data_IF_179311397045
#
_entry.id   IF_179311397045
#
_cell.length_a   1.000
_cell.length_b   1.000
_cell.length_c   1.000
_cell.angle_alpha   90.00
_cell.angle_beta   90.00
_cell.angle_gamma   90.00
#
_symmetry.space_group_name_H-M   'P 1'
#
loop_
_entity.id
_entity.type
_entity.pdbx_description
1 polymer ?
#
# COMPACT_ATOMS: atom_id res chain seq x y z
N UNK A 1 -11.90 -0.01 10.91
CA UNK A 1 -11.90 -0.73 9.51
C UNK A 1 -9.89 -0.79 9.40
N UNK A 2 -9.76 -2.42 8.86
CA UNK A 2 -8.31 -2.77 8.02
C UNK A 2 -8.17 -0.91 7.24
N UNK A 3 -6.60 -0.93 6.86
CA UNK A 3 -6.02 0.20 6.76
C UNK A 3 -5.18 -0.57 5.91
N UNK A 4 -4.81 -0.16 4.67
CA UNK A 4 -3.87 -0.31 3.77
C UNK A 4 -2.74 0.61 3.30
N UNK A 5 -1.37 0.11 2.83
CA UNK A 5 -0.52 0.61 2.45
C UNK A 5 -0.37 -0.11 1.32
N UNK A 6 -0.84 0.48 -0.27
CA UNK A 6 -0.69 0.09 -1.83
C UNK A 6 0.61 0.83 -2.03
N UNK A 7 1.15 0.19 -2.59
CA UNK A 7 2.76 0.75 -3.63
C UNK A 7 2.68 -0.21 -4.92
N UNK A 8 2.71 0.82 -5.59
CA UNK A 8 3.01 1.13 -7.17
C UNK A 8 4.05 0.94 -7.33
N UNK A 9 5.21 0.17 -7.63
CA UNK A 9 6.30 0.19 -7.61
C UNK A 9 7.06 -0.18 -9.39
N UNK A 10 7.27 1.04 -9.90
CA UNK A 10 8.04 0.64 -11.46
C UNK A 10 9.40 1.05 -10.98
N UNK A 11 9.79 0.34 -12.06
CA UNK A 11 11.73 0.31 -13.00
C UNK A 11 12.56 0.01 -12.04
N UNK A 12 12.10 -1.48 -11.13
CA UNK A 12 12.49 -2.28 -10.29
C UNK A 12 13.80 -3.00 -11.09
N UNK A 13 14.98 -2.45 -10.73
CA UNK A 13 16.38 -3.21 -11.30
C UNK A 13 16.48 -4.02 -10.16
N UNK A 14 17.60 -5.41 -9.68
CA UNK A 14 18.09 -5.35 -8.62
C UNK A 14 19.46 -4.82 -8.29
N UNK A 15 19.40 -3.97 -6.87
CA UNK A 15 19.76 -3.70 -6.08
C UNK A 15 20.53 -3.61 -5.05
N UNK A 16 21.97 -3.87 -3.99
CA UNK A 16 22.10 -4.67 -3.27
C UNK A 16 21.50 -3.84 -2.42
N UNK A 17 20.95 -2.67 -1.79
CA UNK A 17 20.21 -1.92 -0.69
C UNK A 17 18.61 -2.39 -0.82
N UNK A 18 17.87 -2.67 -1.97
CA UNK A 18 16.98 -3.46 -2.26
C UNK A 18 16.88 -4.48 -1.18
N UNK A 19 17.64 -5.26 -1.24
CA UNK A 19 17.91 -6.64 -0.90
C UNK A 19 17.87 -6.80 0.70
N UNK A 20 18.76 -5.76 1.25
CA UNK A 20 18.94 -5.07 2.30
C UNK A 20 17.28 -4.89 3.14
N UNK A 21 16.91 -3.84 2.10
CA UNK A 21 15.92 -3.38 2.80
C UNK A 21 14.55 -4.29 3.15
N UNK A 22 14.53 -5.40 2.28
CA UNK A 22 13.44 -6.75 2.29
C UNK A 22 13.99 -7.26 3.45
N UNK A 23 14.94 -7.94 4.40
CA UNK A 23 15.33 -8.18 5.07
C UNK A 23 15.09 -7.56 6.21
N UNK A 24 14.94 -6.10 6.20
CA UNK A 24 14.88 -5.49 7.58
C UNK A 24 13.45 -5.03 7.48
N UNK A 25 12.52 -5.13 6.31
CA UNK A 25 11.23 -4.29 6.48
C UNK A 25 9.93 -4.52 7.56
N UNK A 26 10.17 -6.24 7.84
CA UNK A 26 9.17 -7.37 8.54
C UNK A 26 9.77 -6.76 9.90
N UNK A 27 10.79 -6.55 10.42
CA UNK A 27 10.92 -6.14 12.33
C UNK A 27 10.50 -4.80 12.30
N UNK A 28 10.44 -3.74 10.94
CA UNK A 28 9.55 -2.59 11.17
C UNK A 28 7.76 -2.35 11.30
N UNK A 29 7.09 -3.35 10.65
CA UNK A 29 6.10 -3.99 10.52
C UNK A 29 5.53 -4.43 11.91
N UNK A 30 6.19 -5.67 12.01
CA UNK A 30 5.64 -6.09 13.45
C UNK A 30 4.90 -5.47 14.77
N UNK A 31 5.76 -4.28 15.27
CA UNK A 31 5.14 -3.51 16.33
C UNK A 31 4.03 -2.75 15.86
N UNK A 32 3.29 -2.44 14.46
CA UNK A 32 2.38 -1.91 13.88
C UNK A 32 1.15 -3.07 13.75
N UNK A 33 1.43 -4.07 14.17
CA UNK A 33 0.72 -5.28 12.97
C UNK A 33 0.67 -5.11 11.40
N UNK A 34 1.44 -4.54 11.00
CA UNK A 34 1.54 -4.64 9.37
C UNK A 34 1.86 -6.03 8.99
N UNK A 35 1.22 -6.32 7.89
CA UNK A 35 1.45 -7.48 6.88
C UNK A 35 1.31 -7.52 5.48
N UNK A 36 2.73 -8.20 5.52
CA UNK A 36 2.50 -8.39 3.53
C UNK A 36 1.03 -9.18 3.15
N UNK A 37 0.23 -8.50 2.32
CA UNK A 37 -1.00 -9.28 1.65
C UNK A 37 -0.61 -9.46 -0.12
N UNK A 38 0.14 -8.34 -0.61
CA UNK A 38 0.81 -8.94 -1.52
C UNK A 38 1.90 -8.71 -1.91
N UNK A 39 3.14 -9.20 -2.40
CA UNK A 39 4.44 -8.69 -3.10
C UNK A 39 4.68 -8.73 -4.13
N UNK A 40 4.65 -8.33 -5.26
CA UNK A 40 4.75 -8.59 -6.43
C UNK A 40 4.10 -9.76 -7.54
N UNK A 41 5.02 -10.06 -8.71
CA UNK A 41 4.15 -10.99 -9.50
C UNK A 41 4.32 -12.17 -8.75
N UNK A 42 3.47 -13.37 -9.09
CA UNK A 42 2.98 -13.26 -10.47
C UNK A 42 1.35 -12.25 -10.51
N UNK A 43 1.43 -11.65 -11.74
CA UNK A 43 -0.14 -11.07 -12.10
C UNK A 43 -0.97 -11.38 -13.65
N UNK A 44 -1.89 -11.26 -12.93
CA UNK A 44 -2.75 -11.88 -14.51
C UNK A 44 -3.63 -10.50 -14.49
N UNK A 45 -3.04 -9.79 -15.75
CA UNK A 45 -3.75 -8.71 -16.30
C UNK A 45 -4.91 -8.67 -17.17
N UNK A 46 -6.09 -8.90 -16.67
CA UNK A 46 -7.61 -9.30 -16.95
C UNK A 46 -8.29 -8.11 -18.02
N UNK A 47 -7.65 -6.72 -17.53
CA UNK A 47 -8.25 -5.53 -18.60
C UNK A 47 -7.18 -4.70 -18.41
N UNK A 48 -6.64 -3.92 -19.16
CA UNK A 48 -6.07 -2.65 -19.71
C UNK A 48 -4.77 -3.68 -19.41
N UNK A 49 -3.72 -1.76 -18.74
CA UNK A 49 -2.25 -2.27 -18.72
C UNK A 49 -1.27 -2.02 -17.70
N UNK A 50 -1.13 -3.03 -17.35
CA UNK A 50 -0.39 -2.75 -15.85
C UNK A 50 1.27 -2.83 -15.58
N UNK A 51 1.73 -1.52 -15.77
CA UNK A 51 3.48 -1.41 -15.32
C UNK A 51 4.06 -1.66 -14.14
N UNK A 52 4.78 -2.30 -14.35
CA UNK A 52 5.73 -2.80 -13.10
C UNK A 52 4.66 -3.64 -11.72
N UNK A 53 5.37 -3.25 -10.79
CA UNK A 53 4.66 -4.40 -9.39
C UNK A 53 3.82 -3.74 -8.80
N UNK A 54 3.21 -4.85 -7.74
CA UNK A 54 2.16 -4.02 -6.92
C UNK A 54 2.93 -4.66 -5.15
N UNK A 55 2.67 -4.24 -4.20
CA UNK A 55 2.72 -4.48 -2.60
C UNK A 55 1.67 -4.03 -1.63
N UNK A 56 0.95 -4.96 -1.19
CA UNK A 56 -0.03 -4.48 -0.40
C UNK A 56 0.04 -5.07 1.21
N UNK A 57 0.16 -3.90 1.74
CA UNK A 57 0.03 -4.19 3.46
C UNK A 57 -0.73 -3.77 3.91
N UNK A 58 -1.51 -4.64 4.55
CA UNK A 58 -2.50 -5.05 5.35
C UNK A 58 -2.49 -3.93 7.46
N UNK A 59 -3.42 -3.31 7.69
CA UNK A 59 -2.94 -2.81 9.19
C UNK A 59 -4.10 -2.76 9.95
N UNK A 60 -4.40 -2.65 10.90
CA UNK A 60 -5.63 -2.98 11.79
C UNK A 60 -5.83 -1.47 11.36
N UNK A 61 -5.47 -0.38 11.42
CA UNK A 61 -6.00 0.63 11.20
C UNK A 61 -5.39 1.93 10.72
N UNK A 62 -5.74 3.49 10.23
CA UNK A 62 -5.20 3.80 9.25
C UNK A 62 -3.96 4.55 10.21
N UNK A 63 -4.27 4.73 11.42
CA UNK A 63 -3.39 5.46 12.28
C UNK A 63 -1.89 4.55 12.43
N UNK A 64 -2.19 3.42 12.70
CA UNK A 64 -1.47 2.27 12.83
C UNK A 64 -0.23 2.44 11.40
N UNK A 65 -0.84 2.53 10.31
CA UNK A 65 0.02 2.48 9.29
C UNK A 65 0.51 3.85 9.06
N UNK A 66 0.35 4.88 9.73
CA UNK A 66 0.86 6.40 9.86
C UNK A 66 1.85 6.15 10.28
N UNK A 67 1.42 4.98 12.09
CA UNK A 67 2.21 5.33 12.67
C UNK A 67 3.63 4.66 12.36
N UNK A 68 3.69 3.52 11.75
CA UNK A 68 3.92 2.73 11.11
C UNK A 68 5.32 3.33 10.00
N UNK A 69 4.35 3.84 9.17
CA UNK A 69 4.92 4.59 8.20
C UNK A 69 6.26 5.76 8.79
N UNK A 70 5.60 6.59 9.85
CA UNK A 70 6.42 7.51 10.73
C UNK A 70 7.28 7.09 11.43
N UNK A 71 7.78 5.64 12.03
CA UNK A 71 8.19 5.32 12.60
C UNK A 71 10.29 5.73 12.84
N UNK A 72 10.72 5.49 13.29
CA UNK A 72 11.94 5.96 13.39
C UNK A 72 12.59 4.72 12.64
N UNK A 73 12.25 3.88 12.66
CA UNK A 73 12.88 2.07 12.17
C UNK A 73 13.00 1.88 10.77
N UNK A 74 11.42 2.57 10.44
CA UNK A 74 11.03 2.47 9.06
C UNK A 74 11.55 3.71 8.34
N UNK A 75 11.57 4.87 8.77
CA UNK A 75 12.46 5.92 8.23
C UNK A 75 14.21 5.69 7.62
N UNK A 76 14.67 4.83 8.73
CA UNK A 76 16.23 4.61 8.90
C UNK A 76 16.36 3.67 7.35
N UNK A 77 15.25 2.60 7.04
CA UNK A 77 15.11 1.77 5.95
C UNK A 77 14.68 2.09 4.68
N UNK A 78 14.08 3.26 4.80
CA UNK A 78 12.65 4.17 3.56
C UNK A 78 14.13 4.21 2.33
N UNK A 79 14.92 5.01 2.24
CA UNK A 79 15.88 5.41 1.57
C UNK A 79 16.23 4.07 0.63
N UNK A 80 16.92 2.92 1.08
CA UNK A 80 17.48 1.56 0.59
C UNK A 80 16.30 1.45 -0.92
N UNK A 81 14.87 1.67 -0.42
CA UNK A 81 14.54 1.16 -1.45
C UNK A 81 13.59 2.56 -2.20
N UNK A 82 13.43 3.68 -1.62
CA UNK A 82 13.00 4.71 -2.60
C UNK A 82 13.79 5.41 -3.59
N UNK A 83 15.28 5.14 -3.38
CA UNK A 83 16.26 6.17 -3.86
C UNK A 83 16.44 5.30 -5.30
N UNK A 84 15.99 3.68 -4.82
CA UNK A 84 16.48 2.69 -6.46
C UNK A 84 15.03 2.35 -7.24
N UNK A 85 13.88 2.73 -6.73
CA UNK A 85 12.91 1.98 -7.13
C UNK A 85 11.40 3.24 -7.12
N UNK A 86 11.35 3.72 -8.90
CA UNK A 86 10.43 4.72 -8.74
C UNK A 86 8.77 4.13 -8.27
N UNK A 87 8.05 4.70 -7.45
CA UNK A 87 7.08 4.70 -7.21
C UNK A 87 5.74 5.41 -6.57
N UNK A 88 4.51 5.04 -6.39
CA UNK A 88 3.71 5.88 -5.41
C UNK A 88 3.38 4.45 -4.69
N UNK A 89 3.03 5.26 -2.90
CA UNK A 89 3.19 4.67 -1.73
C UNK A 89 1.39 5.77 -1.10
N UNK A 90 0.40 4.70 -0.80
CA UNK A 90 -0.72 5.19 -0.26
C UNK A 90 -1.36 4.75 0.83
N UNK A 91 -1.46 5.08 1.70
CA UNK A 91 -2.65 4.92 2.93
C UNK A 91 -3.56 5.07 2.88
N UNK A 92 -4.37 4.05 3.13
CA UNK A 92 -6.16 4.45 2.67
C UNK A 92 -6.53 2.85 3.46
N UNK A 93 -7.64 3.55 3.78
CA UNK A 93 -8.81 2.84 4.61
C UNK A 93 -9.84 1.75 3.13
N UNK A 94 -9.97 0.99 4.45
CA UNK A 94 -10.46 -0.39 3.50
C UNK A 94 -11.73 0.10 3.74
N UNK A 95 -13.05 -0.97 3.31
CA UNK A 95 -14.10 -1.06 3.81
C UNK A 95 -14.60 -1.94 4.47
N UNK A 96 -15.48 -2.22 5.70
CA UNK A 96 -15.83 -2.80 6.11
C UNK A 96 -16.69 -4.35 5.20
N UNK A 97 -16.94 -4.90 6.15
CA UNK A 97 -17.68 -6.55 5.39
C UNK A 97 -19.10 -6.44 4.69
N UNK A 98 -19.50 -5.26 5.45
CA UNK A 98 -20.78 -4.39 4.59
C UNK A 98 -21.01 -3.80 3.74
N UNK A 99 -19.77 -3.56 3.38
CA UNK A 99 -20.14 -2.38 2.34
C UNK A 99 -20.69 -2.85 1.02
N UNK A 100 -21.96 -1.75 0.77
CA UNK A 100 -22.72 -2.05 -0.80
C UNK A 100 -22.08 -0.64 -1.32
N UNK A 101 -21.76 -0.75 -2.83
CA UNK A 101 -20.96 0.01 -3.24
C UNK A 101 -22.60 0.78 -4.29
N UNK A 102 -23.64 0.53 -4.10
CA UNK A 102 -25.00 0.83 -4.21
C UNK A 102 -25.36 2.38 -3.58
N UNK A 103 -25.31 2.09 -2.17
CA UNK A 103 -25.18 3.30 -1.26
C UNK A 103 -24.11 4.39 -1.26
N UNK A 104 -22.75 4.07 -2.01
CA UNK A 104 -22.03 5.00 -2.83
C UNK A 104 -22.60 5.41 -3.95
N UNK A 105 -22.52 4.59 -5.37
CA UNK A 105 -23.46 5.61 -6.32
C UNK A 105 -24.61 6.18 -6.01
N UNK A 106 -25.74 6.24 -4.89
CA UNK A 106 -26.78 7.03 -4.09
C UNK A 106 -26.35 8.04 -4.13
N UNK A 107 -25.01 8.33 -2.98
CA UNK A 107 -24.10 9.37 -2.29
C UNK A 107 -24.16 10.38 -3.25
N UNK A 108 -23.34 9.69 -4.07
CA UNK A 108 -22.66 10.88 -5.79
C UNK A 108 -23.75 10.94 -6.57
N UNK A 109 -24.65 10.19 -6.82
CA UNK A 109 -25.92 11.08 -7.57
C UNK A 109 -26.61 12.13 -6.90
N UNK A 110 -26.80 12.03 -5.34
CA UNK A 110 -27.67 13.34 -5.03
C UNK A 110 -26.45 14.35 -4.89
N UNK A 111 -24.59 14.45 -4.69
CA UNK A 111 -23.92 15.30 -4.77
C UNK A 111 -24.07 15.89 -6.31
N UNK A 112 -24.17 15.13 -7.72
CA UNK A 112 -24.18 15.52 -9.00
C UNK A 112 -25.68 16.64 -9.47
N UNK A 113 -26.56 16.36 -8.74
CA UNK A 113 -27.67 16.93 -9.17
C UNK A 113 -27.11 18.61 -9.03
N UNK A 114 -27.92 19.30 -10.08
CA UNK A 114 -27.64 21.05 -10.35
C UNK A 114 -28.58 21.33 -9.41
N UNK A 115 -28.11 22.25 -8.34
CA UNK A 115 -28.78 23.68 -7.40
C UNK A 115 -29.47 23.99 -8.12
#
# INVERSE_FOLDING_TARGET
>A
MSAYGFAHLRDRRPHPEILEYLERIQDTLDPFAGRFVIHGPPVEVVEGEWPGSMVLLEFPTLERARAWYRSPAYQEILHLRADHIDGDLLLIEGVGPDYDPRERAAKLRAQSRPR
#
